data_IF_906974085429
#
_entry.id   IF_906974085429
#
_cell.length_a   1.000
_cell.length_b   1.000
_cell.length_c   1.000
_cell.angle_alpha   90.00
_cell.angle_beta   90.00
_cell.angle_gamma   90.00
#
_symmetry.space_group_name_H-M   'P 1'
#
loop_
_entity.id
_entity.type
_entity.pdbx_description
1 polymer ?
#
# COMPACT_ATOMS: atom_id res chain seq x y z
N UNK A 1 3.63 -0.14 -19.86
CA UNK A 1 3.66 -1.42 -19.47
C UNK A 1 3.15 -1.66 -21.01
N UNK A 2 3.24 -3.03 -21.25
CA UNK A 2 2.89 -3.51 -22.45
C UNK A 2 1.44 -4.16 -22.45
N UNK A 3 0.48 -4.19 -23.51
CA UNK A 3 -0.58 -5.22 -23.56
C UNK A 3 -1.12 -6.62 -22.84
N UNK A 4 -0.06 -7.09 -23.18
CA UNK A 4 0.58 -8.74 -22.96
C UNK A 4 0.61 -9.06 -21.31
N UNK A 5 1.44 -8.13 -20.92
CA UNK A 5 1.89 -8.17 -19.51
C UNK A 5 0.30 -7.66 -18.78
N UNK A 6 -0.27 -6.80 -18.77
CA UNK A 6 -1.13 -5.82 -18.20
C UNK A 6 -2.36 -6.72 -18.59
N UNK A 7 -2.52 -8.21 -19.14
CA UNK A 7 -3.70 -8.93 -19.37
C UNK A 7 -3.10 -10.20 -18.31
N UNK A 8 -1.71 -10.46 -18.32
CA UNK A 8 -1.12 -11.38 -17.27
C UNK A 8 -1.48 -11.25 -16.36
N UNK A 9 -1.17 -9.79 -15.75
CA UNK A 9 -1.22 -8.84 -14.22
C UNK A 9 -2.59 -9.21 -13.59
N UNK A 10 -3.56 -8.75 -14.78
CA UNK A 10 -5.02 -8.50 -14.35
C UNK A 10 -5.46 -9.75 -14.00
N UNK A 11 -5.34 -10.87 -14.77
CA UNK A 11 -5.91 -12.15 -14.20
C UNK A 11 -5.16 -12.72 -13.20
N UNK A 12 -4.01 -12.26 -12.94
CA UNK A 12 -3.53 -12.95 -11.60
C UNK A 12 -3.83 -12.56 -10.30
N UNK A 13 -3.98 -10.92 -10.32
CA UNK A 13 -4.77 -10.00 -9.32
C UNK A 13 -6.04 -11.13 -9.00
N UNK A 14 -6.95 -11.24 -10.19
CA UNK A 14 -8.25 -11.42 -9.82
C UNK A 14 -8.15 -13.49 -9.40
N UNK A 15 -7.44 -13.83 -9.95
CA UNK A 15 -7.35 -15.51 -9.83
C UNK A 15 -6.94 -15.33 -7.90
N UNK A 16 -6.00 -14.69 -7.44
CA UNK A 16 -5.49 -14.36 -6.05
C UNK A 16 -6.22 -13.21 -5.13
N UNK A 17 -7.57 -13.27 -5.84
CA UNK A 17 -8.86 -11.97 -5.27
C UNK A 17 -8.49 -12.29 -3.26
N UNK A 18 -9.02 -14.04 -2.68
CA UNK A 18 -8.72 -13.67 -1.04
C UNK A 18 -7.40 -13.44 -0.76
N UNK A 19 -6.23 -13.14 -1.83
CA UNK A 19 -5.01 -12.70 -0.62
C UNK A 19 -5.29 -11.21 -0.96
N UNK A 20 -5.55 -10.34 -1.82
CA UNK A 20 -6.35 -8.94 -2.60
C UNK A 20 -7.05 -8.71 -1.30
N UNK A 21 -8.24 -9.41 -0.73
CA UNK A 21 -8.92 -9.13 0.37
C UNK A 21 -8.32 -8.32 1.45
N UNK A 22 -7.53 -9.76 2.05
CA UNK A 22 -6.73 -9.63 3.44
C UNK A 22 -5.80 -8.22 2.88
N UNK A 23 -4.98 -7.60 1.68
CA UNK A 23 -3.87 -6.95 1.99
C UNK A 23 -4.67 -5.41 1.96
N UNK A 24 -5.86 -5.27 0.45
CA UNK A 24 -6.81 -4.12 0.58
C UNK A 24 -7.94 -3.91 1.61
N UNK A 25 -7.01 -3.93 3.20
CA UNK A 25 -8.12 -3.52 3.83
C UNK A 25 -7.95 -2.45 4.13
N UNK A 26 -9.67 -1.63 4.43
CA UNK A 26 -9.62 -0.70 4.32
C UNK A 26 -9.63 0.19 5.67
N UNK A 27 -9.12 -0.82 7.09
CA UNK A 27 -8.62 -0.23 7.86
C UNK A 27 -7.15 -0.96 8.37
N UNK A 28 -6.67 -0.02 8.75
CA UNK A 28 -4.79 -0.42 9.50
C UNK A 28 -4.81 0.42 10.38
N UNK A 29 -3.76 0.17 11.64
CA UNK A 29 -3.50 0.71 12.72
C UNK A 29 -2.21 2.14 12.06
N UNK A 30 -2.16 3.11 13.47
CA UNK A 30 -1.58 3.92 13.34
C UNK A 30 0.12 3.26 13.28
N UNK A 31 0.88 3.55 13.56
CA UNK A 31 2.21 3.04 13.41
C UNK A 31 2.52 3.48 14.54
N UNK A 32 2.48 4.59 15.30
CA UNK A 32 3.04 5.28 16.52
C UNK A 32 1.67 5.09 17.74
N UNK A 33 0.63 5.24 17.53
CA UNK A 33 -0.28 4.69 19.00
C UNK A 33 -1.69 3.94 18.32
N UNK A 34 -0.95 2.91 17.85
CA UNK A 34 -1.83 0.92 17.30
C UNK A 34 -3.53 1.55 17.03
N UNK A 35 -3.57 3.25 17.21
CA UNK A 35 -5.19 3.33 16.66
C UNK A 35 -5.86 3.40 15.58
N UNK A 36 -6.95 2.22 15.43
CA UNK A 36 -7.39 2.11 14.10
C UNK A 36 -8.23 3.23 13.09
N UNK A 37 -7.42 3.25 12.02
CA UNK A 37 -7.55 4.29 10.60
C UNK A 37 -8.17 3.50 10.00
N UNK A 38 -9.66 4.06 9.64
CA UNK A 38 -10.19 3.61 7.70
C UNK A 38 -9.66 4.95 7.17
N UNK A 39 -9.18 4.54 5.51
CA UNK A 39 -9.12 4.97 4.83
C UNK A 39 -10.33 6.08 4.03
N UNK A 40 -10.44 6.79 4.15
CA UNK A 40 -11.59 7.81 4.00
C UNK A 40 -11.19 8.44 2.25
N UNK A 41 -10.53 9.00 1.74
CA UNK A 41 -9.84 9.38 0.55
C UNK A 41 -8.89 8.79 -0.14
N UNK A 42 -8.37 9.17 -1.32
CA UNK A 42 -6.84 8.54 -2.48
C UNK A 42 -5.62 9.09 -1.89
N UNK A 43 -5.61 10.35 -0.66
CA UNK A 43 -4.39 10.22 -0.56
C UNK A 43 -3.90 9.49 0.32
N UNK A 44 -2.86 9.27 0.27
CA UNK A 44 -1.78 7.87 1.08
C UNK A 44 -1.01 8.44 1.97
N UNK A 45 -1.05 10.22 2.07
CA UNK A 45 -0.49 10.88 3.41
C UNK A 45 -1.74 10.77 4.59
N UNK A 46 -1.51 9.94 5.29
CA UNK A 46 -1.93 9.55 6.32
C UNK A 46 -1.71 10.78 7.76
N UNK A 47 -2.47 11.39 8.41
CA UNK A 47 -2.74 11.92 9.79
C UNK A 47 -3.00 11.33 10.61
N UNK A 48 -2.26 11.15 11.83
CA UNK A 48 -3.52 10.31 12.94
C UNK A 48 -4.17 11.27 13.64
N UNK A 49 -5.47 11.30 13.79
CA UNK A 49 -7.09 11.69 14.11
C UNK A 49 -6.79 11.66 15.57
N UNK A 50 -5.70 10.83 16.32
CA UNK A 50 -5.46 11.09 17.91
C UNK A 50 -5.28 12.23 18.12
N UNK A 51 -5.38 13.43 18.87
CA UNK A 51 -4.86 14.78 19.30
C UNK A 51 -3.30 14.54 19.91
N UNK A 52 -2.94 13.14 20.97
CA UNK A 52 -2.37 12.80 21.32
C UNK A 52 -1.10 12.51 20.58
N UNK A 53 -1.00 12.20 19.30
CA UNK A 53 -0.41 11.66 18.88
C UNK A 53 -0.02 12.47 17.43
N UNK A 54 -1.01 12.50 16.75
CA UNK A 54 -1.09 13.83 15.34
C UNK A 54 0.36 13.09 14.39
N UNK A 55 0.82 12.26 14.79
CA UNK A 55 1.82 11.67 13.76
C UNK A 55 1.64 11.50 12.06
N UNK A 56 2.27 11.95 10.63
CA UNK A 56 1.83 11.92 9.69
C UNK A 56 2.61 10.55 8.95
N UNK A 57 1.98 9.90 8.35
CA UNK A 57 3.16 8.62 7.73
C UNK A 57 2.11 8.13 6.36
N UNK A 58 2.69 7.60 5.88
CA UNK A 58 2.29 6.80 4.76
C UNK A 58 1.35 5.52 4.92
N UNK A 59 0.00 5.84 4.54
CA UNK A 59 -0.82 4.33 3.97
C UNK A 59 -0.10 2.92 3.51
N UNK A 60 1.01 3.27 2.27
CA UNK A 60 1.56 2.02 2.04
C UNK A 60 2.27 1.06 2.51
N UNK A 61 3.51 2.20 3.04
CA UNK A 61 4.40 1.20 3.64
C UNK A 61 4.84 1.10 5.32
N UNK A 62 3.63 2.38 5.79
CA UNK A 62 3.51 2.60 7.30
C UNK A 62 4.43 3.08 8.01
N UNK A 63 5.48 3.70 7.07
CA UNK A 63 6.83 4.77 7.62
C UNK A 63 6.53 6.26 7.43
N UNK A 64 7.16 6.68 8.40
CA UNK A 64 7.00 8.43 8.46
C UNK A 64 7.15 9.10 6.88
N UNK A 65 5.91 9.58 7.13
CA UNK A 65 5.78 10.59 5.83
C UNK A 65 7.28 11.48 5.33
N UNK A 66 7.71 12.64 6.49
CA UNK A 66 8.39 13.05 6.16
C UNK A 66 9.71 12.91 5.37
N UNK A 67 10.50 11.69 4.88
CA UNK A 67 11.53 11.42 4.02
C UNK A 67 11.13 11.13 2.86
N UNK A 68 9.64 10.79 2.73
CA UNK A 68 9.40 10.55 1.49
C UNK A 68 9.60 11.86 0.12
N UNK A 69 9.99 11.24 -0.77
CA UNK A 69 10.60 12.31 -1.80
C UNK A 69 12.40 12.69 -1.44
N UNK A 70 12.60 11.93 -0.60
CA UNK A 70 13.92 12.20 -1.00
C UNK A 70 14.81 11.66 -1.56
N UNK A 71 16.18 11.83 -1.81
CA UNK A 71 17.04 10.69 -2.97
C UNK A 71 17.02 9.24 -2.06
N UNK A 72 17.32 9.46 -1.03
CA UNK A 72 17.53 8.18 -0.19
C UNK A 72 16.46 6.99 0.32
N UNK A 73 15.00 8.01 0.20
CA UNK A 73 13.87 7.06 0.62
C UNK A 73 13.49 6.52 -0.26
N UNK A 74 12.94 5.14 -0.76
CA UNK A 74 12.39 4.86 -1.16
C UNK A 74 11.11 3.45 -0.80
N UNK A 75 10.22 4.09 -0.78
CA UNK A 75 8.70 2.95 -0.20
C UNK A 75 7.85 2.05 -1.21
N UNK A 76 8.70 2.36 -2.88
CA UNK A 76 8.00 2.22 -4.07
C UNK A 76 9.25 0.73 -4.15
N UNK A 77 10.51 0.53 -4.38
CA UNK A 77 10.99 -0.34 -4.21
C UNK A 77 11.19 -1.09 -3.74
N UNK A 78 10.82 -2.53 -4.04
CA UNK A 78 11.19 -3.71 -3.59
C UNK A 78 12.43 -4.08 -2.94
N UNK A 79 12.89 -4.46 -1.78
CA UNK A 79 14.29 -4.38 -1.14
C UNK A 79 14.05 -5.78 -0.84
N UNK A 80 15.17 -6.55 -1.82
CA UNK A 80 15.77 -8.10 -2.15
C UNK A 80 16.27 -8.44 -0.67
N UNK A 81 17.10 -7.58 -0.15
CA UNK A 81 17.99 -7.43 0.91
C UNK A 81 17.22 -7.90 2.49
N UNK A 82 16.29 -6.43 2.67
CA UNK A 82 15.68 -6.91 3.72
C UNK A 82 14.44 -8.15 4.14
N UNK A 83 14.17 -8.47 2.34
CA UNK A 83 13.29 -9.71 2.22
C UNK A 83 14.42 -10.61 2.70
N UNK A 84 15.50 -10.79 1.70
CA UNK A 84 16.01 -12.11 2.62
C UNK A 84 16.56 -12.36 3.61
N UNK A 85 16.95 -10.78 4.55
CA UNK A 85 17.20 -10.88 6.18
C UNK A 85 15.83 -11.40 6.79
N UNK A 86 14.54 -11.43 6.27
CA UNK A 86 13.53 -11.70 6.94
C UNK A 86 12.80 -13.37 6.84
N UNK A 87 13.87 -13.82 5.36
CA UNK A 87 13.32 -15.33 5.04
C UNK A 87 14.83 -16.12 5.91
N UNK A 88 15.68 -15.84 6.14
CA UNK A 88 16.51 -16.73 7.27
C UNK A 88 15.49 -16.88 8.35
N UNK A 89 14.69 -16.70 8.89
CA UNK A 89 13.62 -17.30 9.98
C UNK A 89 12.80 -18.12 9.22
N UNK A 90 12.16 -18.12 8.03
CA UNK A 90 10.63 -18.64 7.27
C UNK A 90 11.08 -19.43 5.82
N UNK A 91 10.72 -20.67 5.33
CA UNK A 91 11.03 -21.11 4.40
C UNK A 91 11.38 -20.80 2.87
N UNK A 92 12.31 -20.89 2.48
CA UNK A 92 12.95 -20.44 0.76
C UNK A 92 12.34 -20.97 -0.24
N UNK A 93 10.77 -21.09 -0.41
CA UNK A 93 9.96 -20.90 -0.85
C UNK A 93 8.97 -19.55 -1.46
N UNK A 94 8.96 -18.30 -0.55
CA UNK A 94 7.97 -17.56 -0.97
C UNK A 94 8.87 -16.89 -1.00
N UNK A 95 9.88 -16.33 -1.82
CA UNK A 95 10.61 -14.97 -2.46
C UNK A 95 9.44 -14.14 -3.50
N UNK A 96 9.47 -14.95 -4.32
CA UNK A 96 8.71 -14.77 -5.83
C UNK A 96 7.20 -13.98 -4.90
N UNK A 97 6.31 -15.02 -3.87
CA UNK A 97 5.18 -14.53 -3.73
C UNK A 97 5.66 -13.07 -2.75
N UNK A 98 6.01 -13.20 -2.33
CA UNK A 98 6.48 -11.93 -1.18
C UNK A 98 6.26 -10.41 -2.16
N UNK A 99 7.44 -10.73 -2.89
CA UNK A 99 7.60 -9.32 -4.30
C UNK A 99 6.71 -9.46 -5.11
N UNK A 100 5.65 -10.50 -5.28
CA UNK A 100 4.51 -10.22 -5.65
C UNK A 100 3.46 -9.41 -5.12
N UNK A 101 3.24 -9.81 -3.88
CA UNK A 101 2.57 -9.23 -2.91
C UNK A 101 2.74 -7.69 -2.61
N UNK A 102 4.33 -7.67 -2.14
CA UNK A 102 4.64 -5.94 -2.53
C UNK A 102 4.10 -5.53 -3.77
N UNK A 103 4.35 -5.38 -5.01
CA UNK A 103 4.25 -4.86 -6.08
C UNK A 103 2.40 -4.74 -6.16
N UNK A 104 1.22 -5.94 -5.74
CA UNK A 104 0.37 -6.23 -5.95
C UNK A 104 -1.03 -5.91 -5.06
N UNK A 105 -0.49 -5.36 -3.92
CA UNK A 105 -0.82 -4.23 -2.72
C UNK A 105 -0.64 -2.94 -3.52
N UNK A 106 0.30 -2.17 -3.77
CA UNK A 106 0.48 -0.93 -4.68
C UNK A 106 -0.74 -0.63 -5.43
N UNK A 107 -0.70 -1.99 -6.60
CA UNK A 107 -1.66 -1.22 -7.74
C UNK A 107 -3.16 -1.60 -6.64
N UNK A 108 -3.63 -2.23 -5.79
CA UNK A 108 -4.72 -2.46 -5.39
C UNK A 108 -5.31 -1.18 -4.50
N UNK A 109 -4.14 -0.60 -4.27
CA UNK A 109 -4.29 0.58 -3.21
C UNK A 109 -3.85 1.79 -3.91
N UNK A 110 -3.77 1.80 -5.20
CA UNK A 110 -3.81 3.31 -6.21
C UNK A 110 -5.28 3.04 -7.03
N UNK A 111 -5.76 1.53 -7.03
CA UNK A 111 -7.03 1.40 -7.78
C UNK A 111 -8.33 2.08 -6.88
N UNK A 112 -7.88 1.60 -5.71
CA UNK A 112 -8.49 2.10 -4.30
C UNK A 112 -8.48 3.71 -4.06
N UNK A 113 -7.44 4.22 -4.20
CA UNK A 113 -7.57 5.81 -4.13
C UNK A 113 -8.10 6.39 -5.49
N UNK A 114 -7.51 5.66 -6.59
CA UNK A 114 -8.97 6.02 -7.82
C UNK A 114 -10.02 6.48 -7.74
N UNK A 115 -11.00 5.25 -6.92
CA UNK A 115 -12.14 5.50 -6.91
C UNK A 115 -12.67 6.80 -5.31
N UNK A 116 -11.82 6.73 -4.75
CA UNK A 116 -12.22 7.80 -3.90
C UNK A 116 -11.49 9.24 -4.31
N UNK A 117 -10.79 9.40 -5.53
CA UNK A 117 -10.67 10.47 -5.84
C UNK A 117 -11.50 10.95 -7.40
N UNK A 118 -12.13 9.98 -7.43
CA UNK A 118 -13.28 10.01 -8.57
C UNK A 118 -14.76 10.66 -7.64
N UNK A 119 -14.65 10.90 -6.84
CA UNK A 119 -16.01 11.32 -5.50
C UNK A 119 -15.53 13.01 -5.93
N UNK A 120 -14.65 12.81 -5.82
CA UNK A 120 -14.22 14.38 -5.40
C UNK A 120 -14.60 15.42 -7.16
N UNK A 121 -14.74 14.96 -8.03
CA UNK A 121 -15.49 15.28 -9.46
C UNK A 121 -16.76 15.91 -8.70
N UNK A 122 -17.55 14.91 -8.29
CA UNK A 122 -19.11 15.32 -7.48
C UNK A 122 -18.84 16.63 -6.75
N UNK A 123 -17.75 16.63 -5.59
CA UNK A 123 -17.77 17.79 -4.68
C UNK A 123 -17.08 19.36 -5.44
N UNK A 124 -16.60 19.36 -6.59
CA UNK A 124 -16.00 20.79 -7.22
C UNK A 124 -17.05 21.32 -8.03
N UNK A 125 -18.40 20.82 -8.03
CA UNK A 125 -18.98 21.47 -9.12
C UNK A 125 -19.97 22.82 -8.21
N UNK A 126 -19.05 23.58 -9.30
CA UNK A 126 -19.37 24.91 -9.15
C UNK A 126 -21.11 25.16 -9.37
#
# INVERSE_FOLDING_TARGET
VNCELLKKWKKKCDDDSETSNWIAANTKECPKCNITIEKDGGCNHMVCKNQSCKADFCWVCLGPWEPHGSSWYNCNRYDEEAAKAARDAQEKSRAALQRYLFYCNRYMNHMQSLKFENKLYSSVKV
#
